data_IF_650104334429
#
_entry.id   IF_650104334429
#
_cell.length_a   1.000
_cell.length_b   1.000
_cell.length_c   1.000
_cell.angle_alpha   90.00
_cell.angle_beta   90.00
_cell.angle_gamma   90.00
#
_symmetry.space_group_name_H-M   'P 1'
#
loop_
_entity.id
_entity.type
_entity.pdbx_description
1 polymer ?
#
# COMPACT_ATOMS: atom_id res chain seq x y z
N UNK A 1 13.66 14.36 -10.36
CA UNK A 1 14.79 14.95 -11.53
C UNK A 1 14.57 14.49 -12.79
N UNK A 2 13.50 13.61 -13.43
CA UNK A 2 12.93 13.42 -14.89
C UNK A 2 12.05 14.67 -14.70
N UNK A 3 11.20 14.99 -14.12
CA UNK A 3 9.81 16.07 -14.36
C UNK A 3 10.68 17.47 -15.29
N UNK A 4 11.50 17.81 -14.80
CA UNK A 4 12.16 19.03 -15.78
C UNK A 4 12.18 18.47 -17.46
N UNK A 5 12.77 17.51 -17.57
CA UNK A 5 13.27 16.45 -18.59
C UNK A 5 11.92 16.15 -19.60
N UNK A 6 11.19 15.65 -18.68
CA UNK A 6 9.68 15.35 -19.30
C UNK A 6 8.99 16.79 -19.73
N UNK A 7 8.74 17.65 -19.14
CA UNK A 7 8.07 18.85 -19.65
C UNK A 7 9.15 19.46 -20.79
N UNK A 8 10.47 19.26 -20.66
CA UNK A 8 11.26 19.90 -22.16
C UNK A 8 11.49 19.11 -23.33
N UNK A 9 10.99 17.84 -23.36
CA UNK A 9 10.96 17.08 -23.86
C UNK A 9 10.06 17.38 -25.35
N UNK A 10 10.33 16.97 -26.73
CA UNK A 10 9.55 17.61 -28.00
C UNK A 10 8.68 16.54 -27.84
N UNK A 11 7.57 15.51 -27.14
CA UNK A 11 6.51 15.05 -27.24
C UNK A 11 5.31 16.14 -27.59
N UNK A 12 4.37 14.84 -27.93
CA UNK A 12 3.12 15.56 -27.69
C UNK A 12 2.43 16.80 -26.68
N UNK A 13 2.15 17.19 -26.39
CA UNK A 13 1.65 17.71 -24.49
C UNK A 13 0.51 16.68 -23.98
N UNK A 14 -0.11 15.86 -24.61
CA UNK A 14 -0.81 14.69 -24.12
C UNK A 14 -0.14 13.98 -23.68
N UNK A 15 1.47 13.47 -24.36
CA UNK A 15 2.41 12.51 -23.83
C UNK A 15 3.34 13.19 -22.51
N UNK A 16 3.02 14.52 -22.09
CA UNK A 16 3.96 15.01 -21.22
C UNK A 16 3.02 15.22 -20.37
N UNK A 17 1.36 15.38 -20.13
CA UNK A 17 0.53 15.33 -19.40
C UNK A 17 0.18 13.81 -19.08
N UNK A 18 -0.07 12.77 -19.48
CA UNK A 18 -0.05 11.79 -19.16
C UNK A 18 1.19 11.19 -18.27
N UNK A 19 2.34 11.43 -18.83
CA UNK A 19 4.22 11.30 -17.91
C UNK A 19 3.92 11.74 -17.01
N UNK A 20 3.43 13.16 -16.61
CA UNK A 20 3.09 13.92 -15.63
C UNK A 20 2.17 13.32 -14.36
N UNK A 21 0.94 12.59 -14.82
CA UNK A 21 0.22 11.97 -13.76
C UNK A 21 0.89 11.01 -13.65
N UNK A 22 1.67 10.24 -14.31
CA UNK A 22 1.65 8.78 -13.97
C UNK A 22 3.04 9.43 -13.04
N UNK A 23 4.14 9.92 -13.42
CA UNK A 23 5.10 9.76 -12.12
C UNK A 23 4.84 10.81 -10.80
N UNK A 24 3.25 11.86 -10.69
CA UNK A 24 2.72 12.04 -9.67
C UNK A 24 2.19 10.90 -9.10
N UNK A 25 1.54 9.96 -9.62
CA UNK A 25 0.24 9.98 -8.45
C UNK A 25 0.48 9.34 -7.77
N UNK A 26 1.69 8.68 -7.62
CA UNK A 26 2.26 8.30 -5.88
C UNK A 26 1.91 9.46 -4.91
N UNK A 27 1.98 10.72 -5.06
CA UNK A 27 1.87 12.25 -4.30
C UNK A 27 0.53 11.68 -3.78
N UNK A 28 -0.78 11.21 -3.99
CA UNK A 28 -1.95 10.60 -3.68
C UNK A 28 -1.58 10.10 -1.95
N UNK A 29 -0.03 9.60 -1.79
CA UNK A 29 -0.43 8.67 -0.52
C UNK A 29 -0.12 9.59 0.85
N UNK A 30 0.49 10.76 0.74
CA UNK A 30 0.84 11.65 0.96
C UNK A 30 -1.28 12.25 1.74
N UNK A 31 -1.22 12.66 0.83
CA UNK A 31 -2.76 13.11 1.00
C UNK A 31 -3.92 12.39 1.51
N UNK A 32 -3.41 11.00 1.57
CA UNK A 32 -4.48 10.13 1.68
C UNK A 32 -3.85 9.70 3.69
N UNK A 33 -2.67 10.35 4.16
CA UNK A 33 -2.40 9.92 5.11
C UNK A 33 -2.94 11.60 5.97
N UNK A 34 -3.04 12.63 5.35
CA UNK A 34 -3.08 13.80 5.63
C UNK A 34 -4.96 13.63 5.95
N UNK A 35 -5.60 13.47 5.22
CA UNK A 35 -7.11 12.69 5.14
C UNK A 35 -7.21 12.24 6.67
N UNK A 36 -6.58 10.53 6.85
CA UNK A 36 -6.49 10.42 7.75
C UNK A 36 -6.47 11.16 9.47
N UNK A 37 -5.21 11.60 9.15
CA UNK A 37 -5.12 12.53 10.36
C UNK A 37 -5.88 13.31 10.93
N UNK A 38 -6.60 14.33 9.56
CA UNK A 38 -7.44 15.51 9.94
C UNK A 38 -8.36 15.08 9.97
N UNK A 39 -8.58 13.90 10.36
CA UNK A 39 -10.36 13.28 10.34
C UNK A 39 -10.84 13.75 12.12
N UNK A 40 -9.61 13.43 13.02
CA UNK A 40 -10.36 13.92 14.39
C UNK A 40 -10.53 14.79 14.57
N UNK A 41 -9.48 16.18 14.04
CA UNK A 41 -9.45 17.16 14.62
C UNK A 41 -10.64 17.99 13.51
N UNK A 42 -11.21 17.20 12.16
CA UNK A 42 -12.99 17.63 12.31
C UNK A 42 -13.65 17.59 13.07
N UNK A 43 -13.59 16.41 13.78
CA UNK A 43 -14.72 16.40 14.29
C UNK A 43 -14.90 17.55 15.44
N UNK A 44 -13.80 17.84 15.83
CA UNK A 44 -13.92 19.36 16.58
C UNK A 44 -14.90 20.53 15.79
N UNK A 45 -14.17 20.76 14.90
CA UNK A 45 -14.32 22.00 13.71
C UNK A 45 -15.74 21.73 13.32
N UNK A 46 -16.46 20.45 13.07
CA UNK A 46 -17.93 21.04 12.14
C UNK A 46 -19.07 21.46 12.78
N UNK A 47 -19.00 22.33 12.23
CA UNK A 47 -20.48 23.24 13.14
C UNK A 47 -21.81 22.14 12.95
N UNK A 48 -22.50 22.50 14.08
CA UNK A 48 -23.53 22.07 14.50
C UNK A 48 -24.53 21.89 13.42
N UNK A 49 -24.58 22.86 12.78
CA UNK A 49 -25.44 23.17 11.51
C UNK A 49 -24.42 23.31 10.38
N UNK A 50 -24.58 21.92 9.88
CA UNK A 50 -23.96 22.07 8.17
C UNK A 50 -24.71 22.69 7.37
N UNK A 51 -24.51 23.56 6.33
CA UNK A 51 -25.28 23.88 5.10
C UNK A 51 -26.18 22.23 4.24
N UNK A 52 -27.27 22.24 3.83
CA UNK A 52 -27.85 21.19 3.17
C UNK A 52 -26.77 20.91 1.73
N UNK A 53 -26.77 22.68 1.12
CA UNK A 53 -25.02 22.31 0.09
C UNK A 53 -24.01 21.93 0.09
N UNK A 54 -23.44 22.31 1.53
CA UNK A 54 -21.98 21.61 2.10
C UNK A 54 -22.66 19.77 2.23
N UNK A 55 -23.59 19.21 2.35
CA UNK A 55 -23.80 18.30 2.56
C UNK A 55 -23.80 17.33 1.34
N UNK A 56 -24.75 18.52 -0.06
CA UNK A 56 -25.05 18.11 -1.27
C UNK A 56 -23.22 17.54 -1.41
N UNK A 57 -22.43 18.52 -1.52
CA UNK A 57 -21.54 18.62 -2.45
C UNK A 57 -20.72 17.82 -1.44
N UNK A 58 -20.65 17.30 -0.28
CA UNK A 58 -19.93 16.52 0.32
C UNK A 58 -19.99 15.10 -0.63
N UNK A 59 -20.87 14.74 -0.25
CA UNK A 59 -21.56 13.50 -0.57
C UNK A 59 -21.28 13.36 -2.19
N UNK A 60 -21.65 13.96 -2.92
CA UNK A 60 -21.36 14.12 -4.60
C UNK A 60 -19.83 14.01 -4.70
N UNK A 61 -18.24 14.57 -4.02
CA UNK A 61 -17.48 14.65 -4.34
C UNK A 61 -17.01 13.08 -3.53
N UNK A 62 -17.43 12.54 -2.50
CA UNK A 62 -17.13 10.83 -2.28
C UNK A 62 -17.59 10.09 -3.40
N UNK A 63 -18.86 10.30 -4.16
CA UNK A 63 -18.53 9.63 -5.51
C UNK A 63 -17.79 9.41 -6.86
N UNK A 64 -16.99 10.83 -6.58
CA UNK A 64 -16.76 11.02 -7.58
C UNK A 64 -15.29 10.55 -7.40
N UNK A 65 -15.05 11.08 -6.00
CA UNK A 65 -13.42 10.15 -6.08
C UNK A 65 -13.52 8.80 -6.20
N UNK A 66 -14.42 8.23 -5.80
CA UNK A 66 -14.55 6.81 -5.66
C UNK A 66 -14.89 6.46 -7.19
N UNK A 67 -15.64 7.00 -7.84
CA UNK A 67 -15.90 5.98 -9.67
C UNK A 67 -14.72 5.94 -10.20
N UNK A 68 -13.83 7.11 -9.84
CA UNK A 68 -12.88 7.13 -10.62
C UNK A 68 -11.71 6.11 -11.05
N UNK A 69 -10.45 5.50 -9.63
CA UNK A 69 -10.07 4.10 -9.63
C UNK A 69 -11.21 3.14 -10.03
N UNK A 70 -12.32 2.99 -9.28
CA UNK A 70 -13.69 1.97 -9.31
C UNK A 70 -13.72 1.67 -10.99
N UNK A 71 -14.40 2.51 -11.45
CA UNK A 71 -14.63 2.28 -12.64
C UNK A 71 -13.76 1.75 -14.01
N UNK A 72 -12.31 2.14 -13.91
CA UNK A 72 -11.67 1.72 -14.57
C UNK A 72 -10.92 -0.01 -14.21
N UNK A 73 -10.98 -0.19 -13.01
CA UNK A 73 -11.14 -1.75 -12.52
C UNK A 73 -12.03 -2.28 -13.09
N UNK A 74 -13.54 -1.85 -12.93
CA UNK A 74 -14.65 -2.70 -13.17
C UNK A 74 -14.51 -2.69 -14.69
N UNK A 75 -14.44 -1.74 -15.76
CA UNK A 75 -14.07 -2.30 -17.58
C UNK A 75 -13.05 -3.03 -17.43
N UNK A 76 -11.86 -2.94 -16.77
CA UNK A 76 -10.94 -3.88 -17.17
C UNK A 76 -11.55 -5.20 -17.01
N UNK A 77 -12.30 -5.81 -15.23
CA UNK A 77 -12.99 -6.71 -14.70
C UNK A 77 -13.93 -7.19 -16.37
N UNK A 78 -14.65 -6.42 -16.77
CA UNK A 78 -15.39 -7.09 -17.69
C UNK A 78 -15.00 -6.79 -19.16
N UNK A 79 -14.18 -6.46 -18.75
CA UNK A 79 -13.40 -7.03 -20.71
C UNK A 79 -12.59 -8.18 -20.37
N UNK A 80 -11.66 -8.58 -19.16
CA UNK A 80 -11.33 -9.66 -19.25
C UNK A 80 -11.96 -10.76 -18.46
N UNK A 81 -13.11 -10.53 -17.60
CA UNK A 81 -14.12 -11.58 -17.71
C UNK A 81 -15.34 -11.25 -18.08
N UNK A 82 -15.72 -11.58 -18.92
CA UNK A 82 -17.07 -11.07 -19.33
C UNK A 82 -18.79 -11.85 -18.57
N UNK A 83 -18.17 -13.16 -18.22
CA UNK A 83 -19.28 -13.87 -17.20
C UNK A 83 -19.32 -13.48 -15.86
N UNK A 84 -18.36 -13.30 -15.55
CA UNK A 84 -17.74 -13.35 -13.91
C UNK A 84 -17.01 -12.48 -13.23
N UNK A 85 -17.18 -11.00 -14.14
CA UNK A 85 -17.39 -9.32 -13.74
C UNK A 85 -17.51 -9.05 -12.30
N UNK A 86 -18.99 -9.26 -12.71
CA UNK A 86 -19.89 -8.90 -11.32
C UNK A 86 -19.12 -9.53 -10.28
N UNK A 87 -18.73 -11.00 -10.07
CA UNK A 87 -18.37 -11.49 -8.44
C UNK A 87 -17.18 -10.70 -8.10
N UNK A 88 -16.47 -10.21 -9.08
CA UNK A 88 -15.18 -9.90 -9.01
C UNK A 88 -15.07 -8.35 -8.14
N UNK A 89 -16.44 -8.11 -8.34
CA UNK A 89 -16.31 -6.14 -7.58
C UNK A 89 -16.17 -6.65 -6.20
N UNK A 90 -16.80 -7.61 -5.42
CA UNK A 90 -16.12 -7.86 -3.97
C UNK A 90 -14.91 -7.84 -3.61
N UNK A 91 -13.98 -7.79 -5.09
CA UNK A 91 -12.41 -7.31 -3.98
C UNK A 91 -12.04 -6.07 -4.41
N UNK A 92 -13.07 -5.12 -4.57
CA UNK A 92 -12.98 -3.34 -4.53
C UNK A 92 -12.89 -3.10 -3.22
N UNK A 93 -13.14 -3.52 -2.50
CA UNK A 93 -12.81 -3.10 -1.04
C UNK A 93 -11.95 -3.69 -0.50
N UNK A 94 -11.56 -4.69 -0.64
CA UNK A 94 -10.20 -5.20 -0.13
C UNK A 94 -9.16 -4.52 -0.61
N UNK A 95 -9.05 -4.22 -2.03
CA UNK A 95 -7.98 -3.67 -2.75
C UNK A 95 -7.99 -1.72 -2.36
N UNK A 96 -9.04 -1.95 -1.93
CA UNK A 96 -9.28 0.02 -1.23
C UNK A 96 -8.23 -0.24 0.04
N UNK A 97 -8.83 -0.90 1.23
CA UNK A 97 -7.96 -1.63 2.27
C UNK A 97 -6.81 -1.55 2.13
N UNK A 98 -6.17 -2.06 1.04
CA UNK A 98 -4.04 -2.74 0.71
C UNK A 98 -4.20 -1.22 0.49
N UNK A 99 -4.80 -0.83 -0.22
CA UNK A 99 -4.73 0.54 -1.00
C UNK A 99 -4.31 1.68 0.23
N UNK A 100 -4.76 1.96 1.30
CA UNK A 100 -4.85 2.84 1.87
C UNK A 100 -3.80 2.30 2.80
N UNK A 101 -3.57 1.22 3.32
CA UNK A 101 -2.41 0.50 4.52
C UNK A 101 -1.51 0.58 3.75
N UNK A 102 -1.00 0.50 2.76
CA UNK A 102 0.83 0.55 2.12
C UNK A 102 0.94 2.47 1.99
N UNK A 103 -0.05 3.08 2.48
CA UNK A 103 0.12 4.61 1.84
C UNK A 103 1.44 4.94 3.05
N UNK A 104 1.35 4.71 4.50
CA UNK A 104 2.88 5.25 5.17
C UNK A 104 4.15 5.05 4.05
N UNK A 105 3.74 3.55 4.00
CA UNK A 105 5.52 2.98 2.72
C UNK A 105 5.43 3.94 1.45
N UNK A 106 4.51 3.93 1.02
CA UNK A 106 4.11 4.85 -0.54
C UNK A 106 4.57 6.23 -0.12
N UNK A 107 3.88 6.86 1.12
CA UNK A 107 4.31 8.15 1.27
C UNK A 107 6.11 8.29 1.71
N UNK A 108 6.49 7.56 2.50
CA UNK A 108 7.80 7.27 2.83
C UNK A 108 8.84 7.33 1.15
N UNK A 109 8.19 6.59 0.38
CA UNK A 109 8.84 6.90 -1.03
C UNK A 109 9.20 8.42 -1.68
N UNK A 110 8.03 9.02 -1.66
CA UNK A 110 7.50 10.01 -2.04
C UNK A 110 8.71 11.21 -1.57
N UNK A 111 8.40 10.82 0.16
CA UNK A 111 9.33 12.05 0.43
C UNK A 111 10.92 11.75 0.21
N UNK A 112 11.61 10.97 0.60
CA UNK A 112 12.37 10.08 0.38
C UNK A 112 12.87 10.58 -1.18
N UNK A 113 12.22 10.48 -2.30
CA UNK A 113 12.51 10.77 -3.64
C UNK A 113 12.34 12.07 -4.09
N UNK A 114 11.79 12.96 -2.83
CA UNK A 114 11.70 14.37 -3.03
C UNK A 114 12.83 15.47 -2.59
N UNK A 115 13.45 15.02 -1.34
CA UNK A 115 14.43 15.01 -0.62
C UNK A 115 15.65 14.84 -1.51
N UNK A 116 15.49 13.70 -2.49
CA UNK A 116 17.04 13.31 -3.27
C UNK A 116 17.92 12.05 -2.91
N UNK A 117 16.73 11.59 -1.49
CA UNK A 117 17.54 10.58 -0.89
C UNK A 117 17.32 9.41 -1.96
N UNK A 118 19.12 8.62 -2.46
CA UNK A 118 18.73 7.57 -2.90
C UNK A 118 18.91 6.57 -2.34
N UNK A 119 17.64 5.72 -2.51
CA UNK A 119 18.12 4.32 -1.84
C UNK A 119 18.19 3.16 -2.82
N UNK A 120 19.55 1.88 -2.48
CA UNK A 120 19.65 1.30 -3.06
C UNK A 120 18.54 0.48 -3.87
N UNK A 121 18.36 -0.20 -5.12
CA UNK A 121 17.49 -0.95 -5.37
C UNK A 121 17.59 -2.38 -4.97
N UNK A 122 17.04 -3.14 -4.63
CA UNK A 122 16.61 -4.50 -4.08
C UNK A 122 15.85 -5.02 -4.49
N UNK A 123 16.58 -5.97 -4.99
CA UNK A 123 15.24 -7.08 -6.12
C UNK A 123 14.77 -7.70 -4.96
N UNK A 124 13.50 -7.86 -5.41
CA UNK A 124 12.90 -9.10 -4.65
C UNK A 124 13.04 -10.19 -5.04
N UNK A 125 13.49 -10.91 -4.20
CA UNK A 125 13.67 -12.51 -4.46
C UNK A 125 12.87 -13.64 -5.14
N UNK A 126 13.01 -13.91 -6.57
CA UNK A 126 12.36 -14.74 -7.01
C UNK A 126 11.71 -15.95 -6.28
N UNK A 127 10.27 -16.27 -6.41
CA UNK A 127 9.98 -17.27 -5.27
C UNK A 127 10.42 -18.45 -6.46
N UNK A 128 11.61 -19.26 -6.39
CA UNK A 128 11.70 -20.71 -7.28
C UNK A 128 13.10 -20.36 -7.15
N UNK A 129 13.89 -19.96 -6.99
CA UNK A 129 15.62 -20.73 -6.90
C UNK A 129 15.42 -21.39 -5.68
N UNK A 130 15.96 -22.32 -5.64
CA UNK A 130 16.23 -23.82 -4.73
C UNK A 130 16.93 -22.88 -3.20
N UNK A 131 17.36 -22.61 -3.45
CA UNK A 131 18.31 -21.44 -2.34
C UNK A 131 17.20 -20.31 -1.89
N UNK A 132 16.57 -20.77 -0.60
CA UNK A 132 15.75 -20.46 0.40
C UNK A 132 16.14 -18.75 0.92
N UNK A 133 16.59 -17.94 0.30
CA UNK A 133 17.30 -16.57 0.44
C UNK A 133 16.01 -15.88 1.53
N UNK A 134 15.89 -16.03 3.08
CA UNK A 134 14.37 -15.57 3.21
C UNK A 134 14.89 -14.02 2.86
N UNK A 135 14.11 -13.39 2.50
CA UNK A 135 14.14 -11.81 3.14
C UNK A 135 14.09 -11.31 4.37
N UNK A 136 14.81 -10.83 4.40
CA UNK A 136 14.89 -10.55 5.94
C UNK A 136 14.39 -8.86 5.65
N UNK A 137 13.18 -8.65 6.51
CA UNK A 137 12.71 -7.72 6.71
C UNK A 137 13.21 -6.93 8.01
N UNK A 138 13.60 -5.89 7.74
CA UNK A 138 13.73 -5.12 8.74
C UNK A 138 12.77 -4.08 9.21
N UNK A 139 13.09 -3.73 10.60
CA UNK A 139 12.03 -3.35 11.56
C UNK A 139 12.39 -1.60 11.14
N UNK A 140 11.10 -1.37 10.52
CA UNK A 140 11.33 0.01 9.94
C UNK A 140 9.75 0.86 10.79
N UNK A 141 10.76 2.01 10.84
CA UNK A 141 9.28 3.04 11.45
C UNK A 141 8.15 3.17 11.18
N UNK A 142 7.96 2.95 9.72
CA UNK A 142 6.72 2.42 8.62
C UNK A 142 5.94 1.65 9.62
N UNK A 143 6.02 0.34 10.56
CA UNK A 143 5.51 -0.25 10.82
C UNK A 143 5.09 0.24 12.06
N UNK A 144 5.64 0.98 13.14
CA UNK A 144 5.18 1.66 14.02
C UNK A 144 4.41 2.79 13.54
N UNK A 145 4.27 3.27 12.22
CA UNK A 145 3.18 4.62 11.88
C UNK A 145 2.10 4.04 11.57
N UNK A 146 2.05 2.74 10.78
CA UNK A 146 0.88 1.50 10.41
C UNK A 146 0.16 1.88 11.96
N UNK A 147 0.62 1.03 12.83
CA UNK A 147 0.02 0.79 14.28
C UNK A 147 -0.49 1.61 14.61
N UNK A 148 0.14 3.20 14.84
CA UNK A 148 -0.06 3.93 15.20
C UNK A 148 -1.24 4.73 14.72
N UNK A 149 -1.08 4.87 13.23
CA UNK A 149 -2.36 4.81 12.22
C UNK A 149 -3.78 4.26 12.21
N UNK A 150 -3.78 2.95 12.50
CA UNK A 150 -4.85 1.89 12.61
C UNK A 150 -5.53 2.35 14.08
N UNK A 151 -4.49 2.79 15.40
CA UNK A 151 -5.17 3.20 16.60
C UNK A 151 -5.77 4.45 16.58
N UNK A 152 -5.57 5.64 15.60
CA UNK A 152 -5.93 7.10 15.76
C UNK A 152 -6.88 6.56 14.61
N UNK A 153 -7.01 5.82 13.69
CA UNK A 153 -8.39 6.40 13.37
C UNK A 153 -9.26 5.08 13.65
N UNK A 154 -8.94 3.90 14.42
CA UNK A 154 -10.09 3.31 15.37
C UNK A 154 -10.52 4.67 16.53
N UNK A 155 -9.80 4.89 17.47
CA UNK A 155 -10.39 6.09 18.14
C UNK A 155 -11.38 7.52 17.58
N UNK A 156 -10.83 8.07 16.21
CA UNK A 156 -11.33 8.67 15.71
C UNK A 156 -12.68 8.22 14.90
N UNK A 157 -12.69 7.00 14.27
CA UNK A 157 -13.96 6.03 14.44
C UNK A 157 -15.02 6.02 15.48
N UNK A 158 -14.44 5.63 16.59
CA UNK A 158 -15.51 5.69 18.21
C UNK A 158 -15.53 6.73 18.51
N UNK A 159 -15.01 7.79 18.33
CA UNK A 159 -15.45 9.11 18.37
C UNK A 159 -16.89 10.04 17.86
N UNK A 160 -16.77 9.53 16.33
CA UNK A 160 -17.54 9.88 15.56
C UNK A 160 -19.22 9.06 15.71
N UNK A 161 -18.95 8.25 16.08
CA UNK A 161 -20.04 7.37 16.70
C UNK A 161 -20.77 8.16 18.16
N UNK A 162 -19.66 7.98 18.70
CA UNK A 162 -20.63 8.85 20.23
C UNK A 162 -21.11 10.43 19.98
N UNK A 163 -20.37 10.74 19.15
CA UNK A 163 -20.90 12.12 18.56
C UNK A 163 -22.03 12.26 17.63
N UNK A 164 -21.98 10.79 17.42
CA UNK A 164 -23.37 10.97 15.47
C UNK A 164 -23.46 11.46 14.63
N UNK A 165 -21.95 11.44 13.70
CA UNK A 165 -21.25 11.98 13.16
C UNK A 165 -20.70 11.09 11.87
N UNK A 166 -22.09 10.52 11.07
CA UNK A 166 -22.13 9.41 10.37
C UNK A 166 -21.20 9.53 8.99
N UNK A 167 -21.63 11.24 8.76
CA UNK A 167 -20.63 10.87 6.95
C UNK A 167 -19.41 10.48 6.58
N UNK A 168 -17.97 10.38 7.82
CA UNK A 168 -17.13 9.99 7.50
C UNK A 168 -16.33 8.77 8.25
N UNK A 169 -17.61 8.05 8.60
CA UNK A 169 -17.86 6.46 9.30
C UNK A 169 -16.77 5.69 7.96
N UNK A 170 -17.91 5.32 6.60
CA UNK A 170 -17.37 4.32 6.11
C UNK A 170 -15.66 4.55 5.91
N UNK A 171 -15.40 5.98 5.32
CA UNK A 171 -13.84 5.92 5.11
C UNK A 171 -13.15 6.00 7.13
N UNK A 172 -13.23 5.92 7.43
CA UNK A 172 -12.52 5.47 8.92
C UNK A 172 -12.68 4.04 8.89
N UNK A 173 -13.64 3.11 8.68
CA UNK A 173 -13.84 2.30 8.32
C UNK A 173 -12.39 1.41 7.46
N UNK A 174 -12.50 1.84 6.26
CA UNK A 174 -11.57 1.69 5.45
C UNK A 174 -10.06 1.54 5.69
N UNK A 175 -9.90 2.94 6.47
CA UNK A 175 -8.80 3.12 7.06
C UNK A 175 -8.47 2.41 8.47
N UNK A 176 -8.63 2.28 9.31
CA UNK A 176 -8.84 1.51 10.24
C UNK A 176 -8.84 0.15 9.62
N UNK A 177 -8.75 -0.26 9.07
CA UNK A 177 -9.21 -2.03 8.42
C UNK A 177 -7.41 -1.93 8.03
N UNK A 178 -7.35 -0.56 6.91
CA UNK A 178 -6.01 -0.89 5.68
C UNK A 178 -5.08 -0.39 6.83
N UNK A 179 -4.82 0.53 8.11
CA UNK A 179 -3.23 0.65 8.32
C UNK A 179 -3.02 -0.89 9.59
N UNK A 180 -4.41 -1.66 10.01
CA UNK A 180 -4.49 -2.54 10.81
C UNK A 180 -4.23 -3.73 9.94
N UNK A 181 -4.58 -4.12 9.17
CA UNK A 181 -3.96 -5.39 8.10
C UNK A 181 -3.00 -5.36 7.85
N UNK A 182 -1.97 -3.94 7.26
CA UNK A 182 -0.82 -3.99 6.79
C UNK A 182 -0.22 -3.70 7.83
N UNK A 183 0.07 -3.18 8.78
CA UNK A 183 1.01 -3.16 9.97
C UNK A 183 0.67 -4.05 11.01
N UNK A 184 0.04 -5.41 11.20
CA UNK A 184 -0.07 -6.22 11.50
C UNK A 184 0.52 -7.29 10.32
N UNK A 185 0.52 -7.43 9.20
CA UNK A 185 1.06 -8.42 8.37
C UNK A 185 3.00 -8.21 8.08
N UNK A 186 3.19 -6.81 8.29
CA UNK A 186 4.55 -6.43 8.72
C UNK A 186 5.28 -7.16 9.87
N UNK A 187 3.97 -6.84 10.66
CA UNK A 187 5.24 -6.92 12.19
C UNK A 187 5.35 -8.74 12.20
N UNK A 188 4.06 -9.16 11.82
CA UNK A 188 4.10 -10.91 11.44
C UNK A 188 5.48 -11.49 10.67
N UNK A 189 5.76 -10.85 9.75
CA UNK A 189 6.81 -10.65 8.71
C UNK A 189 8.13 -10.77 9.55
N UNK A 190 8.14 -9.81 10.38
CA UNK A 190 9.57 -9.15 11.02
C UNK A 190 9.77 -10.27 12.33
N UNK A 191 8.28 -11.12 12.79
CA UNK A 191 8.72 -12.38 13.98
C UNK A 191 8.77 -13.22 12.68
N UNK A 192 8.29 -14.03 11.92
CA UNK A 192 8.47 -14.50 11.16
C UNK A 192 10.48 -14.82 10.49
N UNK A 193 10.97 -13.97 10.19
CA UNK A 193 12.23 -13.47 9.65
C UNK A 193 13.37 -13.56 11.22
N UNK A 194 12.61 -13.46 12.28
CA UNK A 194 13.48 -13.37 13.52
C UNK A 194 13.61 -15.05 13.81
N UNK A 195 12.51 -15.60 13.48
CA UNK A 195 12.33 -17.25 13.95
C UNK A 195 14.12 -18.21 13.37
N UNK A 196 14.93 -19.11 13.77
CA UNK A 196 15.72 -19.34 13.32
C UNK A 196 15.38 -20.46 12.29
N UNK A 197 16.25 -20.17 11.09
CA UNK A 197 16.06 -21.49 10.66
C UNK A 197 16.37 -22.44 10.78
N UNK A 198 15.50 -23.72 11.19
CA UNK A 198 16.10 -25.30 11.37
C UNK A 198 16.07 -25.57 10.19
N UNK A 199 17.66 -25.48 9.30
CA UNK A 199 17.76 -26.43 8.37
C UNK A 199 16.96 -27.90 8.62
N UNK A 200 16.53 -28.84 7.56
CA UNK A 200 16.10 -30.09 7.78
C UNK A 200 17.69 -30.59 7.48
N UNK A 201 18.49 -31.69 8.48
CA UNK A 201 19.63 -32.02 8.54
C UNK A 201 19.48 -32.72 6.98
N UNK A 202 20.95 -32.61 6.37
CA UNK A 202 21.02 -33.13 5.32
C UNK A 202 20.75 -34.88 5.45
N UNK A 203 19.70 -35.98 5.88
CA UNK A 203 20.06 -37.22 5.80
C UNK A 203 20.38 -37.20 4.57
N UNK A 204 22.06 -37.95 4.22
CA UNK A 204 22.11 -39.10 3.82
C UNK A 204 22.41 -38.48 2.22
N UNK A 205 23.75 -37.40 1.94
CA UNK A 205 24.38 -37.28 0.87
C UNK A 205 25.09 -39.38 1.21
N UNK A 206 25.16 -40.18 0.07
CA UNK A 206 26.43 -40.84 0.03
C UNK A 206 27.65 -40.56 -0.42
N UNK A 207 28.32 -40.74 0.73
CA UNK A 207 29.83 -40.71 0.24
C UNK A 207 30.19 -41.04 -0.94
N UNK A 208 30.44 -40.29 -1.96
CA UNK A 208 31.24 -40.93 -3.42
C UNK A 208 33.05 -41.51 -2.88
N UNK A 209 33.48 -42.32 -2.49
CA UNK A 209 34.71 -42.96 -2.72
C UNK A 209 34.66 -42.44 -3.63
N UNK A 210 36.25 -41.56 -3.85
CA UNK A 210 36.98 -41.25 -5.19
C UNK A 210 38.17 -41.93 -5.16
N UNK A 211 38.05 -42.79 -6.04
CA UNK A 211 39.37 -43.82 -6.29
C UNK A 211 40.37 -42.92 -6.02
N UNK A 212 41.73 -43.49 -5.27
CA UNK A 212 42.74 -42.95 -5.58
C UNK A 212 43.91 -43.14 -6.64
N UNK A 213 43.79 -42.36 -7.94
CA UNK A 213 44.21 -42.73 -8.66
C UNK A 213 46.03 -43.04 -8.38
N UNK A 214 46.77 -43.82 -7.88
CA UNK A 214 48.15 -44.31 -7.73
C UNK A 214 48.82 -43.91 -9.10
N UNK A 215 49.53 -43.05 -9.14
CA UNK A 215 50.39 -42.78 -10.45
C UNK A 215 51.68 -43.46 -9.95
N UNK A 216 52.23 -44.44 -10.14
CA UNK A 216 53.46 -45.25 -10.48
C UNK A 216 53.83 -44.95 -12.36
N UNK A 217 55.05 -44.63 -12.59
CA UNK A 217 55.93 -44.66 -13.77
C UNK A 217 56.12 -43.36 -14.12
#
# INVERSE_FOLDING_TARGET
KLYPRVWRSKRSFVARLQALFHLTHYAIHPVIITIAVMSLPMLFVIPDKISLFVRIFGVASIFVAAAGPNSLYLVSQRHLYPQDWFRRIIFLPILTIIGLGISVSNSRGVIEGLIGIQSEFVRTPKKGSMNKVRYKAKASWVIGAEIFLAFYCTLSLTLHFIFGVWGMTPFLILYALGYAFVGFRSLMEIRQAASPIILPEQKGLPQTNSPSASVSG
#
